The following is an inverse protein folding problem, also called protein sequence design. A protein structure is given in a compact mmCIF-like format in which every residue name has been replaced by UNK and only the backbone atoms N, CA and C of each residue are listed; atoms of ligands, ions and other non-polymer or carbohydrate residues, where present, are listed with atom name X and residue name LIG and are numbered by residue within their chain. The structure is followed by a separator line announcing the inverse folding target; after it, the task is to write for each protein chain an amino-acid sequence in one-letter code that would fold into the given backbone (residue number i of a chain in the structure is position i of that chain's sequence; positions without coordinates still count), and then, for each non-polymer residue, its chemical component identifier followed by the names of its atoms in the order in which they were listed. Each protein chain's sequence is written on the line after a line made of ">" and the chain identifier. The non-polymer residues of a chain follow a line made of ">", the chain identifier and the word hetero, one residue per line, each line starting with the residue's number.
data_IF_201395552618
#
_entry.id   IF_201395552618
#
_cell.length_a   1.000
_cell.length_b   1.000
_cell.length_c   1.000
_cell.angle_alpha   90.00
_cell.angle_beta   90.00
_cell.angle_gamma   90.00
#
_symmetry.space_group_name_H-M   'P 1'
#
loop_
_entity.id
_entity.type
_entity.pdbx_description
1 polymer ?
#
# COMPACT_ATOMS: atom_id res chain seq x y z
N UNK A 1 -29.34 20.52 6.44
CA UNK A 1 -27.85 20.13 5.84
C UNK A 1 -28.01 18.92 6.22
N UNK A 2 -27.36 17.97 5.43
CA UNK A 2 -27.20 16.69 5.35
C UNK A 2 -26.30 16.52 6.26
N UNK A 3 -26.72 15.39 7.83
CA UNK A 3 -25.49 15.09 8.41
C UNK A 3 -24.62 14.29 7.86
N UNK A 4 -23.25 14.91 8.07
CA UNK A 4 -22.32 14.16 7.05
C UNK A 4 -21.92 12.48 8.03
N UNK A 5 -22.32 11.50 7.49
CA UNK A 5 -21.62 10.33 8.19
C UNK A 5 -20.31 10.60 9.32
N UNK A 6 -20.19 10.61 10.48
CA UNK A 6 -19.11 10.76 10.72
C UNK A 6 -18.57 9.20 10.88
N UNK A 7 -17.26 8.72 10.68
CA UNK A 7 -16.54 7.49 11.10
C UNK A 7 -16.43 7.07 12.42
N UNK A 8 -16.65 7.89 13.42
CA UNK A 8 -16.02 7.74 14.90
C UNK A 8 -17.35 6.74 15.80
N UNK A 9 -16.59 6.36 16.69
CA UNK A 9 -15.02 5.49 16.80
C UNK A 9 -14.93 4.88 15.56
N UNK A 10 -13.23 5.21 15.14
CA UNK A 10 -12.78 4.14 14.56
C UNK A 10 -11.83 3.40 15.00
N UNK A 11 -12.77 1.66 14.63
CA UNK A 11 -11.95 0.21 15.46
C UNK A 11 -10.76 0.25 15.55
N UNK A 12 -10.14 0.25 16.77
CA UNK A 12 -8.56 -0.01 16.04
C UNK A 12 -7.50 -0.55 15.68
N UNK A 13 -8.29 -1.78 14.77
CA UNK A 13 -7.64 -2.10 13.37
C UNK A 13 -7.28 -1.16 12.36
N UNK A 14 -8.43 -0.31 12.02
CA UNK A 14 -8.58 0.29 11.11
C UNK A 14 -7.30 1.67 11.33
N UNK A 15 -7.37 1.71 12.33
CA UNK A 15 -6.72 3.10 12.78
C UNK A 15 -5.24 2.82 13.08
N UNK A 16 -4.86 1.86 13.70
CA UNK A 16 -3.48 1.31 13.49
C UNK A 16 -2.75 1.22 11.84
N UNK A 17 -3.51 0.62 11.37
CA UNK A 17 -3.42 0.05 9.73
C UNK A 17 -3.27 1.78 9.12
N UNK A 18 -4.67 1.89 8.78
CA UNK A 18 -4.38 3.34 7.69
C UNK A 18 -3.51 4.19 8.60
N UNK A 19 -3.62 4.66 9.80
CA UNK A 19 -2.82 5.68 10.07
C UNK A 19 -1.61 5.48 10.14
N UNK A 20 -0.81 4.12 10.82
CA UNK A 20 0.16 4.39 11.41
C UNK A 20 0.96 3.49 10.54
N UNK A 21 0.74 1.87 10.54
CA UNK A 21 1.30 0.59 9.94
C UNK A 21 1.97 0.91 8.33
N UNK A 22 0.77 1.45 8.01
CA UNK A 22 0.99 1.87 6.22
C UNK A 22 1.25 3.13 5.68
N UNK A 23 1.48 4.08 6.19
CA UNK A 23 2.15 5.33 5.81
C UNK A 23 3.66 5.28 6.09
N UNK A 24 3.98 4.34 7.76
CA UNK A 24 5.32 4.17 8.17
C UNK A 24 5.53 3.06 7.17
N UNK A 25 5.01 1.78 6.34
CA UNK A 25 5.87 0.82 5.38
C UNK A 25 5.90 1.20 3.78
N UNK A 26 5.09 2.05 3.63
CA UNK A 26 4.98 2.72 2.33
C UNK A 26 6.47 3.56 2.22
N UNK A 27 6.20 4.50 3.18
CA UNK A 27 7.96 5.89 3.40
C UNK A 27 9.24 4.43 3.25
N UNK A 28 8.94 3.37 3.79
CA UNK A 28 10.53 2.74 3.89
C UNK A 28 10.50 1.84 2.46
N UNK A 29 9.17 1.32 2.02
CA UNK A 29 9.43 1.14 0.22
C UNK A 29 9.71 2.30 -0.21
N UNK A 30 9.65 3.56 -0.30
CA UNK A 30 9.95 4.51 -1.13
C UNK A 30 11.32 4.75 -0.86
N UNK A 31 11.87 4.20 0.67
CA UNK A 31 13.52 4.62 0.91
C UNK A 31 14.32 3.99 0.02
N UNK A 32 13.44 2.22 -0.12
CA UNK A 32 14.86 1.09 -0.44
C UNK A 32 14.07 1.57 -2.24
N UNK A 33 13.11 2.25 -2.50
CA UNK A 33 13.12 1.93 -4.29
C UNK A 33 14.12 3.47 -4.62
N UNK A 34 14.63 4.47 -4.03
CA UNK A 34 15.32 5.84 -4.20
C UNK A 34 16.83 5.37 -3.94
N UNK A 35 16.83 5.01 -2.42
CA UNK A 35 18.22 5.15 -1.71
C UNK A 35 18.95 4.08 -1.84
N UNK A 36 18.68 2.85 -2.34
CA UNK A 36 18.87 1.12 -2.02
C UNK A 36 18.34 0.67 -2.94
N UNK A 37 18.33 0.94 -4.11
CA UNK A 37 17.98 0.42 -5.62
C UNK A 37 18.58 -0.54 -6.04
N UNK A 38 19.91 -1.43 -5.65
CA UNK A 38 20.78 -2.39 -5.92
C UNK A 38 20.11 -3.51 -4.99
N UNK A 39 20.06 -2.99 -4.40
CA UNK A 39 19.05 -3.68 -2.95
C UNK A 39 17.79 -4.35 -3.43
N UNK A 40 16.94 -3.37 -3.72
CA UNK A 40 15.35 -3.22 -4.31
C UNK A 40 15.11 -4.64 -5.56
N UNK A 41 16.24 -4.12 -6.04
CA UNK A 41 16.28 -5.12 -7.27
C UNK A 41 16.36 -6.35 -7.43
N UNK A 42 17.58 -6.41 -6.91
CA UNK A 42 18.37 -7.76 -6.57
C UNK A 42 16.66 -8.56 -5.46
N UNK A 43 16.40 -7.95 -4.42
CA UNK A 43 15.40 -8.72 -3.86
C UNK A 43 14.07 -8.53 -4.47
N UNK A 44 13.65 -7.89 -5.44
CA UNK A 44 12.56 -8.14 -5.95
C UNK A 44 12.97 -9.45 -7.12
N UNK A 45 13.83 -9.49 -7.85
CA UNK A 45 14.29 -10.23 -9.11
C UNK A 45 15.77 -10.81 -8.45
N UNK A 46 16.27 -12.02 -7.97
CA UNK A 46 17.17 -12.08 -8.49
C UNK A 46 18.36 -12.35 -9.26
N UNK A 47 19.19 -12.08 -9.31
CA UNK A 47 19.94 -11.58 -10.55
C UNK A 47 20.20 -10.78 -11.70
N UNK A 48 19.28 -9.48 -10.80
CA UNK A 48 19.29 -7.86 -11.74
C UNK A 48 20.29 -7.78 -12.00
N UNK A 49 21.31 -7.47 -13.02
CA UNK A 49 22.77 -6.99 -13.41
C UNK A 49 22.69 -5.21 -12.72
N UNK A 50 24.24 -5.23 -13.38
CA UNK A 50 24.14 -3.52 -12.93
C UNK A 50 22.72 -2.76 -13.27
N UNK A 51 22.25 -1.43 -12.16
CA UNK A 51 21.47 -0.96 -12.86
C UNK A 51 21.56 0.52 -13.69
N UNK A 52 20.43 0.10 -15.02
CA UNK A 52 20.80 1.05 -15.73
C UNK A 52 20.23 2.25 -15.46
N UNK A 53 20.38 3.60 -16.10
CA UNK A 53 20.24 4.65 -15.96
C UNK A 53 18.40 4.53 -16.21
N UNK A 54 17.92 3.81 -16.85
CA UNK A 54 16.81 3.98 -17.00
C UNK A 54 15.79 3.29 -16.31
N UNK A 55 16.71 2.31 -15.69
CA UNK A 55 16.09 1.72 -14.31
C UNK A 55 16.27 2.93 -12.89
N UNK A 56 17.09 3.31 -12.66
CA UNK A 56 17.33 4.20 -11.76
C UNK A 56 16.16 5.40 -11.87
N UNK A 57 15.83 5.81 -12.86
CA UNK A 57 14.98 7.04 -13.34
C UNK A 57 12.93 6.17 -12.77
N UNK A 58 13.71 5.07 -13.44
CA UNK A 58 11.78 4.13 -13.15
C UNK A 58 11.69 3.81 -11.21
N UNK A 59 12.83 3.57 -10.64
CA UNK A 59 12.84 3.31 -9.67
C UNK A 59 12.25 4.82 -9.00
N UNK A 60 13.18 5.81 -8.80
CA UNK A 60 12.95 6.67 -8.25
C UNK A 60 11.34 7.95 -8.44
N UNK A 61 11.23 7.24 -9.84
CA UNK A 61 9.87 7.56 -9.94
C UNK A 61 8.88 6.75 -9.46
N UNK A 62 8.97 5.44 -8.76
CA UNK A 62 8.35 4.56 -8.20
C UNK A 62 8.37 4.78 -6.70
N UNK A 63 9.64 5.43 -5.98
CA UNK A 63 9.61 6.25 -4.80
C UNK A 63 8.69 6.97 -4.94
N UNK A 64 9.04 7.99 -5.48
CA UNK A 64 7.84 9.30 -5.44
C UNK A 64 6.52 9.56 -5.45
N UNK A 65 6.10 7.96 -6.53
CA UNK A 65 4.87 7.56 -6.10
C UNK A 65 4.10 6.64 -4.51
N UNK A 66 5.56 6.18 -3.96
CA UNK A 66 5.15 5.77 -2.95
C UNK A 66 5.38 6.60 -1.73
N UNK A 67 5.76 8.15 -1.74
CA UNK A 67 6.08 9.09 -1.11
C UNK A 67 4.63 9.80 -1.24
N UNK A 68 4.35 10.06 -2.12
CA UNK A 68 2.95 10.95 -2.53
C UNK A 68 1.72 9.75 -1.96
N UNK A 69 2.29 8.51 -2.15
CA UNK A 69 0.56 7.37 -1.57
C UNK A 69 0.72 8.05 0.26
N UNK A 70 2.03 8.13 0.80
CA UNK A 70 1.98 8.12 1.80
C UNK A 70 1.48 9.54 2.63
N UNK A 71 1.88 10.29 1.83
CA UNK A 71 1.27 11.82 2.22
C UNK A 71 0.02 11.52 2.41
N UNK A 72 -0.60 11.10 1.21
CA UNK A 72 -1.97 11.47 0.49
C UNK A 72 -2.78 10.69 2.05
N UNK A 73 -2.12 9.33 2.33
CA UNK A 73 -3.38 8.60 3.33
C UNK A 73 -2.74 9.42 4.57
N UNK A 74 -1.36 9.77 5.14
CA UNK A 74 -0.57 10.37 6.31
C UNK A 74 -1.96 11.81 6.63
N UNK A 75 -2.13 12.48 5.42
CA UNK A 75 -2.75 13.90 5.52
C UNK A 75 -4.29 14.18 5.12
N UNK A 76 -4.29 13.00 4.57
CA UNK A 76 -5.84 13.25 3.97
C UNK A 76 -7.06 12.74 5.09
N UNK A 77 -6.38 11.55 5.70
CA UNK A 77 -7.21 10.41 6.92
C UNK A 77 -7.32 11.37 7.71
N UNK A 78 -6.36 12.20 8.61
CA UNK A 78 -6.20 13.24 9.45
C UNK A 78 -6.87 14.29 9.68
N UNK A 79 -7.18 14.79 8.17
CA UNK A 79 -7.50 15.59 8.47
C UNK A 79 -9.08 16.52 8.30
N UNK A 80 -9.41 14.57 8.38
CA UNK A 80 -11.09 14.77 8.02
C UNK A 80 -11.74 13.37 8.82
N UNK A 81 -13.03 13.63 9.28
CA UNK A 81 -14.02 12.35 9.76
C UNK A 81 -15.08 12.24 9.30
N UNK A 82 -15.22 12.88 7.67
CA UNK A 82 -15.98 12.35 6.88
C UNK A 82 -15.44 11.05 6.12
N UNK A 83 -16.79 10.03 6.24
CA UNK A 83 -17.04 8.55 6.14
C UNK A 83 -16.80 8.51 4.22
N UNK A 84 -17.53 9.82 3.49
CA UNK A 84 -17.47 10.07 2.35
C UNK A 84 -16.07 10.01 1.79
N UNK A 85 -15.15 11.10 2.69
CA UNK A 85 -14.00 11.67 1.86
C UNK A 85 -12.94 9.69 2.31
N UNK A 86 -13.26 9.24 3.48
CA UNK A 86 -12.35 8.28 3.92
C UNK A 86 -12.66 7.06 2.83
N UNK A 87 -14.13 6.92 2.13
CA UNK A 87 -14.42 5.80 1.34
C UNK A 87 -13.80 6.00 -0.11
N UNK A 88 -14.10 7.39 -0.43
CA UNK A 88 -13.35 7.61 -1.80
C UNK A 88 -12.05 7.34 -1.51
N UNK A 89 -11.23 7.70 -0.83
CA UNK A 89 -9.95 7.53 -0.65
C UNK A 89 -9.16 5.99 -1.03
N UNK A 90 -9.76 5.45 -0.02
CA UNK A 90 -9.98 3.72 0.41
C UNK A 90 -9.92 3.01 -0.57
N UNK A 91 -11.29 3.62 -2.03
CA UNK A 91 -11.38 2.93 -2.97
C UNK A 91 -10.50 3.09 -3.82
N UNK A 92 -10.20 4.29 -4.40
CA UNK A 92 -9.18 4.62 -4.87
C UNK A 92 -7.45 3.74 -4.75
N UNK A 93 -7.26 4.07 -3.43
CA UNK A 93 -6.27 3.08 -2.94
C UNK A 93 -6.44 1.30 -3.29
N UNK A 94 -7.87 1.23 -2.94
CA UNK A 94 -7.97 -0.69 -3.11
C UNK A 94 -7.52 -0.85 -4.94
N UNK A 95 -8.08 0.33 -5.77
CA UNK A 95 -7.97 -0.01 -7.04
C UNK A 95 -6.33 0.40 -7.39
N UNK A 96 -5.34 0.98 -6.62
CA UNK A 96 -4.24 0.63 -6.68
C UNK A 96 -3.47 -0.57 -6.15
N UNK A 97 -4.14 -1.05 -5.30
CA UNK A 97 -3.10 -2.12 -4.39
C UNK A 97 -3.55 -3.77 -5.35
N UNK A 98 -4.33 -3.53 -6.31
CA UNK A 98 -4.89 -4.56 -7.30
C UNK A 98 -4.05 -4.79 -8.25
N UNK A 99 -3.54 -2.96 -8.88
CA UNK A 99 -2.41 -3.06 -10.07
C UNK A 99 -1.20 -2.97 -9.59
N UNK A 100 -0.91 -3.34 -8.08
CA UNK A 100 0.23 -3.22 -7.59
C UNK A 100 0.46 -4.60 -7.42
N UNK A 101 -0.62 -5.99 -7.18
CA UNK A 101 -0.45 -6.85 -7.11
C UNK A 101 -0.37 -7.58 -9.10
N UNK A 102 -1.31 -6.72 -9.80
CA UNK A 102 -0.92 -7.18 -11.05
C UNK A 102 0.18 -7.11 -11.82
N UNK A 103 1.68 -5.96 -11.41
CA UNK A 103 2.18 -5.41 -11.65
C UNK A 103 3.52 -6.27 -11.32
N UNK A 104 3.50 -7.64 -10.04
CA UNK A 104 4.07 -8.45 -10.16
C UNK A 104 4.15 -9.82 -10.94
N UNK A 105 3.22 -9.98 -11.68
CA UNK A 105 2.82 -10.85 -13.01
C UNK A 105 4.03 -11.85 -13.07
N UNK A 106 4.89 -10.80 -13.66
CA UNK A 106 6.14 -10.99 -14.60
C UNK A 106 7.01 -11.84 -13.78
N UNK A 107 7.03 -11.83 -12.28
CA UNK A 107 7.56 -12.09 -11.60
C UNK A 107 7.25 -13.97 -10.90
N UNK A 108 5.95 -14.03 -11.83
CA UNK A 108 5.42 -15.74 -11.84
C UNK A 108 4.78 -15.67 -11.41
N UNK A 109 3.20 -16.87 -11.40
CA UNK A 109 2.07 -16.99 -10.95
C UNK A 109 2.38 -17.39 -9.75
N UNK A 110 3.46 -18.68 -9.48
CA UNK A 110 3.74 -19.74 -8.70
C UNK A 110 3.80 -18.71 -7.71
N UNK A 111 4.21 -17.54 -7.55
CA UNK A 111 4.76 -16.32 -6.12
C UNK A 111 3.70 -16.10 -5.64
N UNK A 112 1.95 -15.87 -5.98
CA UNK A 112 1.53 -15.67 -5.58
C UNK A 112 1.15 -16.18 -4.23
N UNK A 113 1.29 -17.64 -4.36
CA UNK A 113 0.50 -18.53 -3.25
C UNK A 113 1.61 -19.31 -2.81
N UNK A 114 2.79 -19.15 -2.73
CA UNK A 114 4.12 -19.53 -2.32
C UNK A 114 5.02 -18.49 -1.76
N UNK A 115 3.71 -18.51 -0.44
CA UNK A 115 3.82 -17.90 0.80
C UNK A 115 5.45 -18.07 1.38
N UNK A 116 5.92 -19.49 1.48
CA UNK A 116 7.01 -19.98 1.94
C UNK A 116 8.31 -20.11 0.98
N UNK A 117 7.81 -19.37 0.17
CA UNK A 117 9.01 -18.86 -0.97
C UNK A 117 9.29 -17.16 -0.61
N UNK A 118 8.59 -16.42 0.01
CA UNK A 118 8.87 -15.09 0.00
C UNK A 118 9.95 -14.75 0.97
N UNK A 119 10.89 -13.68 0.61
CA UNK A 119 11.50 -13.02 1.22
C UNK A 119 10.44 -11.35 1.78
N UNK A 120 11.52 -10.75 2.38
CA UNK A 120 11.19 -9.40 3.18
C UNK A 120 10.74 -8.42 2.06
N UNK A 121 11.03 -8.35 1.07
CA UNK A 121 10.71 -7.62 -0.43
C UNK A 121 9.05 -8.29 -1.01
N UNK A 122 8.84 -9.80 -0.75
CA UNK A 122 7.88 -10.12 -1.35
C UNK A 122 6.92 -10.43 -0.33
N UNK A 123 7.02 -10.15 0.76
CA UNK A 123 6.16 -10.11 2.19
C UNK A 123 5.60 -8.93 1.81
N UNK A 124 6.60 -7.57 1.60
CA UNK A 124 6.08 -6.35 1.28
C UNK A 124 5.29 -6.08 0.07
N UNK A 125 5.61 -7.14 -1.26
CA UNK A 125 5.16 -6.97 -2.49
C UNK A 125 3.46 -7.53 -2.73
N UNK A 126 3.73 -8.25 -1.74
CA UNK A 126 1.98 -9.29 -1.68
C UNK A 126 1.51 -9.27 -0.79
N UNK A 127 1.87 -10.04 0.32
CA UNK A 127 1.40 -10.11 1.48
C UNK A 127 1.04 -8.76 2.34
N UNK A 128 1.39 -7.72 2.80
CA UNK A 128 0.73 -6.21 3.05
C UNK A 128 0.25 -5.84 2.12
N UNK A 129 0.43 -5.65 0.82
CA UNK A 129 -0.88 -5.47 -0.02
C UNK A 129 -2.23 -6.08 -0.22
N UNK A 130 -2.03 -7.41 0.45
CA UNK A 130 -3.41 -8.63 0.36
C UNK A 130 -3.80 -7.87 1.64
N UNK A 131 -2.90 -7.80 2.63
CA UNK A 131 -3.06 -7.29 4.04
C UNK A 131 -4.47 -5.98 3.68
N UNK A 132 -3.68 -4.77 3.17
CA UNK A 132 -4.11 -3.62 2.67
C UNK A 132 -5.61 -3.72 2.28
N UNK A 133 -5.35 -4.68 1.29
CA UNK A 133 -6.52 -4.56 -0.04
C UNK A 133 -8.12 -5.59 0.97
N UNK A 134 -7.80 -6.34 2.00
CA UNK A 134 -8.47 -7.01 2.42
C UNK A 134 -9.18 -5.86 3.63
N UNK A 135 -8.72 -5.20 3.98
CA UNK A 135 -9.19 -4.18 5.48
C UNK A 135 -9.41 -2.90 5.05
N UNK A 136 -9.17 -2.73 3.46
CA UNK A 136 -9.72 -1.89 2.77
C UNK A 136 -11.38 -2.00 2.24
N UNK A 137 -11.58 -3.52 2.03
CA UNK A 137 -12.57 -4.37 1.31
C UNK A 137 -13.31 -4.32 2.37
N UNK A 138 -13.20 -4.51 3.37
CA UNK A 138 -14.07 -4.76 5.27
C UNK A 138 -13.85 -3.76 5.09
N UNK A 139 -13.29 -2.27 5.21
CA UNK A 139 -13.68 -1.09 5.72
C UNK A 139 -15.06 -0.11 4.94
N UNK A 140 -14.58 -0.46 3.31
CA UNK A 140 -15.84 -0.39 2.33
C UNK A 140 -17.49 -0.98 2.43
N UNK A 141 -16.80 -1.94 2.96
CA UNK A 141 -18.44 -3.08 2.69
C UNK A 141 -19.33 -2.57 4.41
N UNK A 142 -17.96 -2.07 5.13
CA UNK A 142 -18.88 -1.76 6.72
C UNK A 142 -17.88 -2.22 7.80
N UNK A 143 -17.58 -3.56 7.41
CA UNK A 143 -17.39 -4.61 8.62
C UNK A 143 -16.57 -4.48 9.66
N UNK A 144 -17.03 -4.66 10.68
CA UNK A 144 -16.15 -4.33 11.77
C UNK A 144 -16.27 -2.61 12.32
N UNK A 145 -17.38 -1.63 11.41
CA UNK A 145 -17.51 -0.44 12.00
C UNK A 145 -19.07 -0.38 12.84
N UNK A 146 -19.10 0.42 13.89
CA UNK A 146 -20.53 0.62 14.15
C UNK A 146 -21.72 0.90 13.68
N UNK A 147 -22.51 -0.18 13.73
CA UNK A 147 -23.47 0.02 13.28
C UNK A 147 -24.38 1.75 13.28
N UNK A 148 -24.90 2.41 12.41
CA UNK A 148 -25.32 3.80 11.98
C UNK A 148 -26.35 4.40 12.50
#
# INVERSE_FOLDING_TARGET
>A
MPRTASIDPLPLPYTLFFLWIEPVSTIVGAYFAHFQQEYYMHATVPDAGAISIRESVVLSQLANLYFAFTLNEALVLRSTRSRKVWNTLLLGLLIADFGHIYACKAAGLELYYSIWKWNVMWFGNLGFVYIGATLRTCFLLGIGLPSS
#
